data_IF_836116180321
#
_entry.id   IF_836116180321
#
_cell.length_a   1.000
_cell.length_b   1.000
_cell.length_c   1.000
_cell.angle_alpha   90.00
_cell.angle_beta   90.00
_cell.angle_gamma   90.00
#
_symmetry.space_group_name_H-M   'P 1'
#
loop_
_entity.id
_entity.type
_entity.pdbx_description
1 polymer ?
#
# COMPACT_ATOMS: atom_id res chain seq x y z
N UNK A 1 -6.29 -4.33 -2.26
CA UNK A 1 -7.45 -4.56 -1.88
C UNK A 1 -8.07 -4.07 -0.47
N UNK A 2 -6.60 -3.68 0.14
CA UNK A 2 -7.03 -3.12 1.69
C UNK A 2 -7.13 -1.81 1.63
N UNK A 3 -6.57 -1.05 0.86
CA UNK A 3 -6.46 0.22 0.81
C UNK A 3 -7.93 0.57 0.72
N UNK A 4 -8.77 0.33 0.00
CA UNK A 4 -10.03 0.60 -0.47
C UNK A 4 -11.16 0.09 0.31
N UNK A 5 -11.03 -0.73 1.23
CA UNK A 5 -11.93 -1.17 1.69
C UNK A 5 -11.41 -0.30 2.85
N UNK A 6 -10.46 -0.09 3.67
CA UNK A 6 -10.11 0.30 4.50
C UNK A 6 -10.41 2.36 4.21
N UNK A 7 -10.28 2.51 3.08
CA UNK A 7 -10.61 3.94 3.16
C UNK A 7 -12.13 3.82 2.95
N UNK A 8 -12.91 2.99 2.16
CA UNK A 8 -14.85 3.34 2.47
C UNK A 8 -14.88 3.11 3.83
N UNK A 9 -14.67 2.14 4.37
CA UNK A 9 -15.35 2.15 5.55
C UNK A 9 -14.53 3.24 7.11
N UNK A 10 -13.63 3.52 6.34
CA UNK A 10 -13.03 5.10 7.21
C UNK A 10 -13.65 6.26 7.06
N UNK A 11 -13.91 6.37 5.60
CA UNK A 11 -14.65 7.29 5.26
C UNK A 11 -15.81 7.65 6.00
N UNK A 12 -16.92 6.73 5.88
CA UNK A 12 -18.00 6.39 7.06
C UNK A 12 -18.04 6.85 8.23
N UNK A 13 -16.49 5.97 8.98
CA UNK A 13 -16.29 6.33 10.68
C UNK A 13 -16.20 8.01 11.13
N UNK A 14 -15.49 8.42 9.51
CA UNK A 14 -14.95 9.76 9.91
C UNK A 14 -16.01 10.98 9.90
N UNK A 15 -17.05 10.47 9.44
CA UNK A 15 -17.92 11.11 8.91
C UNK A 15 -19.41 11.36 10.28
N UNK A 16 -19.05 10.15 11.39
CA UNK A 16 -19.82 10.01 12.83
C UNK A 16 -18.74 10.49 13.42
N UNK A 17 -17.54 10.75 13.50
CA UNK A 17 -16.64 11.35 14.65
C UNK A 17 -15.32 11.91 13.39
N UNK A 18 -14.82 13.28 13.43
CA UNK A 18 -13.88 13.77 12.80
C UNK A 18 -12.76 13.90 13.61
N UNK A 19 -12.59 13.30 14.72
CA UNK A 19 -11.26 13.21 15.34
C UNK A 19 -10.48 11.89 14.72
N UNK A 20 -10.96 10.83 13.90
CA UNK A 20 -11.36 9.60 13.05
C UNK A 20 -10.16 10.37 12.21
N UNK A 21 -10.07 11.29 11.57
CA UNK A 21 -9.77 11.53 10.60
C UNK A 21 -8.19 11.30 10.26
N UNK A 22 -7.02 11.41 11.01
CA UNK A 22 -6.04 11.50 11.83
C UNK A 22 -5.65 10.00 11.70
N UNK A 23 -6.32 9.34 12.36
CA UNK A 23 -6.22 7.76 12.77
C UNK A 23 -6.44 7.14 11.45
N UNK A 24 -7.35 7.75 10.34
CA UNK A 24 -7.15 6.51 9.26
C UNK A 24 -6.38 7.24 8.09
N UNK A 25 -6.01 8.45 8.01
CA UNK A 25 -4.70 8.69 7.36
C UNK A 25 -3.42 7.73 7.37
N UNK A 26 -3.23 7.74 8.99
CA UNK A 26 -2.27 6.76 9.73
C UNK A 26 -2.00 5.54 8.76
N UNK A 27 -3.27 4.69 9.10
CA UNK A 27 -3.03 3.61 8.50
C UNK A 27 -2.95 3.41 6.99
N UNK A 28 -3.53 4.49 6.14
CA UNK A 28 -3.66 4.50 4.59
C UNK A 28 -2.15 4.76 4.19
N UNK A 29 -0.91 5.40 5.18
CA UNK A 29 0.56 5.19 5.08
C UNK A 29 1.07 3.99 4.75
N UNK A 30 0.56 2.97 6.09
CA UNK A 30 1.37 2.30 6.00
C UNK A 30 1.18 1.28 5.50
N UNK A 31 -0.20 1.22 4.44
CA UNK A 31 -0.91 0.47 3.43
C UNK A 31 0.11 0.73 2.35
N UNK A 32 0.38 1.83 2.26
CA UNK A 32 1.31 2.74 1.08
C UNK A 32 2.65 1.84 1.10
N UNK A 33 3.14 1.96 2.33
CA UNK A 33 4.38 1.80 2.10
C UNK A 33 4.66 0.08 2.37
N UNK A 34 3.68 -0.86 2.28
CA UNK A 34 3.71 -2.40 2.19
C UNK A 34 4.10 -2.41 0.56
N UNK A 35 2.56 -1.36 -0.51
CA UNK A 35 2.75 -1.39 -1.67
C UNK A 35 3.74 -1.13 -2.21
N UNK A 36 4.88 -0.25 -1.95
CA UNK A 36 6.33 0.51 -2.43
C UNK A 36 7.23 -0.42 -2.28
N UNK A 37 6.87 -1.59 -0.89
CA UNK A 37 8.36 -2.24 -0.75
C UNK A 37 8.04 -3.32 -2.01
N UNK A 38 6.57 -3.75 -2.03
CA UNK A 38 6.30 -4.96 -3.22
C UNK A 38 6.94 -4.49 -4.72
N UNK A 39 6.34 -3.03 -4.99
CA UNK A 39 7.15 -2.72 -6.08
C UNK A 39 8.43 -2.65 -6.15
N UNK A 40 9.39 -2.53 -5.16
CA UNK A 40 10.80 -2.34 -5.33
C UNK A 40 11.81 -3.86 -4.76
N UNK A 41 11.08 -5.05 -4.21
CA UNK A 41 11.38 -6.02 -4.54
C UNK A 41 11.00 -6.62 -6.11
N UNK A 42 10.10 -6.70 -6.50
CA UNK A 42 9.33 -6.52 -8.17
C UNK A 42 10.63 -6.08 -8.93
N UNK A 43 10.84 -5.35 -9.11
CA UNK A 43 11.91 -4.80 -9.62
C UNK A 43 13.41 -5.14 -9.31
N UNK A 44 13.77 -5.82 -8.09
CA UNK A 44 14.77 -5.89 -8.01
C UNK A 44 14.48 -7.13 -9.04
N UNK A 45 13.85 -8.14 -8.40
CA UNK A 45 13.67 -9.80 -9.37
C UNK A 45 13.62 -9.59 -10.83
N UNK A 46 12.87 -8.35 -11.51
CA UNK A 46 13.24 -8.10 -13.06
C UNK A 46 14.16 -7.93 -12.95
N UNK A 47 15.23 -7.51 -12.48
CA UNK A 47 16.31 -7.21 -12.93
C UNK A 47 17.51 -8.38 -12.98
N UNK A 48 17.31 -9.44 -11.91
CA UNK A 48 17.82 -10.44 -11.92
C UNK A 48 17.21 -11.98 -13.00
N UNK A 49 16.19 -11.70 -13.47
CA UNK A 49 15.79 -12.96 -14.29
C UNK A 49 16.66 -12.65 -16.19
N UNK A 50 16.46 -10.77 -16.27
CA UNK A 50 17.45 -10.49 -17.07
C UNK A 50 18.87 -10.86 -17.37
N UNK A 51 19.69 -10.98 -16.12
CA UNK A 51 20.63 -12.03 -16.39
C UNK A 51 21.44 -13.16 -16.39
N UNK A 52 20.47 -13.76 -16.92
CA UNK A 52 20.65 -15.29 -17.39
C UNK A 52 21.35 -15.29 -18.43
N UNK A 53 22.93 -15.88 -18.69
CA UNK A 53 23.72 -15.95 -19.89
C UNK A 53 22.68 -16.92 -20.73
N UNK A 54 21.84 -16.64 -21.85
CA UNK A 54 21.93 -18.22 -22.50
C UNK A 54 22.69 -18.48 -22.65
N UNK A 55 23.33 -20.07 -22.19
CA UNK A 55 23.45 -21.46 -23.26
C UNK A 55 22.93 -21.34 -24.44
#
# INVERSE_FOLDING_TARGET
>A
MAIGVVGDAGVRAVNQQEKLFVKMTLILIFAEALGLYGLIVALILSQKTSDCPSE
#
